data_IF_304478817311
#
_entry.id   IF_304478817311
#
_cell.length_a   1.000
_cell.length_b   1.000
_cell.length_c   1.000
_cell.angle_alpha   90.00
_cell.angle_beta   90.00
_cell.angle_gamma   90.00
#
_symmetry.space_group_name_H-M   'P 1'
#
loop_
_entity.id
_entity.type
_entity.pdbx_description
1 polymer ?
#
# COMPACT_ATOMS: atom_id res chain seq x y z
N UNK A 1 -15.12 -20.98 9.81
CA UNK A 1 -16.29 -19.85 9.11
C UNK A 1 -16.97 -19.25 10.34
N UNK A 2 -16.44 -18.21 11.11
CA UNK A 2 -16.96 -17.39 11.61
C UNK A 2 -17.60 -16.07 10.97
N UNK A 3 -19.10 -15.60 11.46
CA UNK A 3 -19.22 -14.47 10.97
C UNK A 3 -18.89 -13.51 11.75
N UNK A 4 -17.87 -12.67 11.12
CA UNK A 4 -17.66 -11.38 11.34
C UNK A 4 -18.94 -10.47 12.33
N UNK A 5 -18.66 -10.27 13.81
CA UNK A 5 -19.36 -9.57 14.53
C UNK A 5 -19.09 -7.95 14.40
N UNK A 6 -20.03 -7.60 13.20
CA UNK A 6 -19.66 -5.92 12.65
C UNK A 6 -20.10 -5.29 13.53
N UNK A 7 -21.03 -5.30 14.58
CA UNK A 7 -21.25 -4.83 15.61
C UNK A 7 -20.40 -4.25 17.12
N UNK A 8 -19.23 -5.01 17.02
CA UNK A 8 -18.85 -5.13 18.51
C UNK A 8 -18.12 -3.43 18.97
N UNK A 9 -18.37 -2.73 19.78
CA UNK A 9 -18.03 -1.40 19.99
C UNK A 9 -16.54 -1.53 20.34
N UNK A 10 -16.26 -0.59 20.00
CA UNK A 10 -15.13 0.22 19.87
C UNK A 10 -14.65 0.53 21.26
N UNK A 11 -15.44 0.98 22.09
CA UNK A 11 -15.22 1.38 23.42
C UNK A 11 -16.39 0.92 23.67
N UNK A 12 -16.61 0.13 25.29
CA UNK A 12 -18.04 0.40 26.12
C UNK A 12 -17.66 0.79 27.65
N UNK A 13 -18.86 1.12 28.61
CA UNK A 13 -19.24 1.37 29.67
C UNK A 13 -19.48 0.81 30.19
N UNK A 14 -18.97 0.24 31.44
CA UNK A 14 -19.46 -0.97 32.65
C UNK A 14 -20.80 0.10 33.17
N UNK A 15 -21.63 -0.68 33.95
CA UNK A 15 -22.85 0.17 34.62
C UNK A 15 -22.35 0.66 35.63
N UNK A 16 -20.78 0.41 36.21
CA UNK A 16 -19.93 0.49 37.29
C UNK A 16 -19.52 2.39 37.28
N UNK A 17 -19.86 2.39 35.75
CA UNK A 17 -18.90 3.56 35.00
C UNK A 17 -17.22 3.70 34.62
N UNK A 18 -17.01 2.26 34.72
CA UNK A 18 -15.11 2.26 34.08
C UNK A 18 -15.45 1.47 32.53
N UNK A 19 -14.93 2.12 32.05
CA UNK A 19 -14.40 2.50 30.63
C UNK A 19 -13.70 1.25 29.87
N UNK A 20 -14.10 0.60 29.19
CA UNK A 20 -13.25 -0.74 28.23
C UNK A 20 -12.81 -0.44 26.57
N UNK A 21 -11.86 -0.06 26.83
CA UNK A 21 -11.67 -0.68 25.57
C UNK A 21 -12.06 -1.93 24.37
N UNK A 22 -12.34 -2.17 23.64
CA UNK A 22 -12.51 -3.40 23.02
C UNK A 22 -11.24 -3.99 22.17
N UNK A 23 -11.29 -4.84 21.25
CA UNK A 23 -9.81 -5.15 20.42
C UNK A 23 -9.35 -4.02 19.73
N UNK A 24 -9.75 -2.99 19.68
CA UNK A 24 -8.88 -1.77 18.34
C UNK A 24 -7.82 -1.07 19.50
N UNK A 25 -6.87 -1.13 18.86
CA UNK A 25 -6.00 -0.12 19.30
C UNK A 25 -5.39 1.43 18.06
N UNK A 26 -5.51 2.48 18.87
CA UNK A 26 -5.26 3.49 17.34
C UNK A 26 -6.02 4.73 18.07
N UNK A 27 -6.02 5.61 16.99
CA UNK A 27 -7.02 6.74 17.34
C UNK A 27 -8.16 7.40 16.57
N UNK A 28 -8.92 7.65 16.90
CA UNK A 28 -9.80 8.40 16.34
C UNK A 28 -10.41 9.81 17.18
N UNK A 29 -10.67 10.77 15.97
CA UNK A 29 -11.20 11.86 16.41
C UNK A 29 -12.61 12.26 15.57
N UNK A 30 -13.69 13.41 16.16
CA UNK A 30 -14.86 12.98 16.43
C UNK A 30 -15.60 14.42 16.51
N UNK A 31 -16.05 15.31 15.95
CA UNK A 31 -16.64 16.55 15.97
C UNK A 31 -15.20 17.47 17.04
N UNK A 32 -13.96 17.75 17.28
CA UNK A 32 -13.40 17.95 17.62
C UNK A 32 -12.86 16.98 19.10
N UNK A 33 -13.46 15.90 19.64
CA UNK A 33 -13.20 15.00 20.39
C UNK A 33 -11.63 14.53 19.75
N UNK A 34 -11.38 13.61 20.71
CA UNK A 34 -9.99 12.70 20.22
C UNK A 34 -10.05 11.54 20.99
N UNK A 35 -9.97 10.19 20.75
CA UNK A 35 -10.50 9.14 21.61
C UNK A 35 -8.76 8.35 21.19
N UNK A 36 -7.69 8.23 22.16
CA UNK A 36 -6.26 7.25 21.54
C UNK A 36 -6.36 6.10 23.00
N UNK A 37 -6.76 4.83 21.78
CA UNK A 37 -6.33 3.31 22.57
C UNK A 37 -5.04 2.76 22.41
N UNK A 38 -4.48 2.92 23.71
CA UNK A 38 -3.25 2.25 23.48
C UNK A 38 -2.87 0.83 24.09
N UNK A 39 -2.37 0.15 23.39
CA UNK A 39 -1.68 -0.80 23.35
C UNK A 39 -1.43 -1.46 24.69
N UNK A 40 -1.90 -2.33 25.59
CA UNK A 40 -1.70 -2.91 26.66
C UNK A 40 0.04 -3.55 26.59
N UNK A 41 0.56 -3.67 25.82
CA UNK A 41 1.48 -4.82 25.46
C UNK A 41 2.89 -4.10 25.35
N UNK A 42 2.65 -2.31 25.42
CA UNK A 42 3.61 -1.84 24.23
C UNK A 42 3.99 -1.49 23.18
N UNK A 43 4.30 -0.81 22.34
CA UNK A 43 4.53 -0.32 21.19
C UNK A 43 5.85 -1.70 20.11
N UNK A 44 6.79 -2.55 21.17
CA UNK A 44 7.43 -3.45 20.57
C UNK A 44 7.01 -4.58 20.62
N UNK A 45 6.26 -5.03 21.78
CA UNK A 45 5.14 -6.20 21.16
C UNK A 45 4.33 -5.84 19.76
N UNK A 46 3.42 -4.93 19.88
CA UNK A 46 2.51 -4.59 18.98
C UNK A 46 3.37 -4.88 17.65
N UNK A 47 4.49 -4.17 17.30
CA UNK A 47 5.41 -5.05 16.53
C UNK A 47 5.91 -6.03 16.07
N UNK A 48 6.29 -6.62 16.57
CA UNK A 48 6.83 -8.24 16.39
C UNK A 48 5.40 -8.85 15.84
N UNK A 49 4.32 -8.85 16.51
CA UNK A 49 3.16 -9.27 16.34
C UNK A 49 2.50 -9.09 14.50
N UNK A 50 2.60 -7.67 14.41
CA UNK A 50 2.69 -7.37 12.96
C UNK A 50 3.69 -7.91 11.84
N UNK A 51 4.81 -8.12 12.54
CA UNK A 51 5.70 -8.77 11.66
C UNK A 51 5.54 -10.56 11.63
N UNK A 52 4.52 -10.91 12.22
CA UNK A 52 4.47 -12.08 11.84
C UNK A 52 3.13 -12.29 11.21
N UNK A 53 1.91 -11.23 11.32
CA UNK A 53 1.15 -11.18 10.39
C UNK A 53 1.59 -10.69 8.73
N UNK A 54 1.04 -11.84 8.42
CA UNK A 54 1.16 -11.78 6.85
C UNK A 54 -0.15 -11.03 5.68
N UNK A 55 -1.07 -10.24 6.59
CA UNK A 55 -2.58 -9.75 6.18
C UNK A 55 -2.55 -8.83 7.36
N UNK A 56 -2.34 -7.70 6.65
CA UNK A 56 -3.23 -6.24 7.56
C UNK A 56 -4.11 -6.08 6.79
N UNK A 57 -5.38 -5.85 7.38
CA UNK A 57 -6.88 -6.06 6.42
C UNK A 57 -7.01 -4.64 6.94
N UNK A 58 -6.85 -3.76 6.23
CA UNK A 58 -6.84 -1.66 6.09
C UNK A 58 -8.58 -1.83 5.34
N UNK A 59 -9.87 -1.42 6.32
CA UNK A 59 -10.60 -0.90 5.99
C UNK A 59 -10.69 0.17 4.83
N UNK A 60 -11.68 0.33 3.62
CA UNK A 60 -11.62 1.46 2.71
C UNK A 60 -12.18 2.62 3.03
N UNK A 61 -12.51 2.84 4.64
CA UNK A 61 -12.98 3.99 4.99
C UNK A 61 -12.29 5.58 4.88
N UNK A 62 -13.52 6.90 4.73
CA UNK A 62 -12.88 7.66 4.06
C UNK A 62 -12.20 8.40 5.68
N UNK A 63 -10.79 8.48 5.80
CA UNK A 63 -10.55 8.88 6.92
C UNK A 63 -9.20 10.27 6.39
N UNK A 64 -8.87 11.27 6.91
CA UNK A 64 -7.42 12.01 6.64
C UNK A 64 -6.54 11.48 8.46
N UNK A 65 -5.79 11.34 8.08
CA UNK A 65 -4.93 11.22 9.55
C UNK A 65 -4.36 12.77 9.62
N UNK A 66 -4.33 12.84 11.27
CA UNK A 66 -3.68 13.68 11.47
C UNK A 66 -2.41 14.25 11.63
N UNK A 67 -1.67 14.77 11.54
CA UNK A 67 -0.35 15.41 11.88
C UNK A 67 0.69 14.65 12.93
N UNK A 68 -0.49 14.67 14.23
CA UNK A 68 -0.31 14.08 15.43
C UNK A 68 0.21 13.05 15.76
N UNK A 69 -0.18 12.01 15.09
CA UNK A 69 0.00 11.08 15.19
C UNK A 69 0.94 9.84 14.73
N UNK A 70 2.41 10.44 15.25
CA UNK A 70 3.70 9.66 15.44
C UNK A 70 3.53 8.47 15.43
N UNK A 71 2.94 7.60 16.16
CA UNK A 71 2.86 6.47 16.87
C UNK A 71 2.38 5.56 15.59
N UNK A 72 1.11 5.88 15.37
CA UNK A 72 0.24 5.19 13.76
C UNK A 72 1.14 5.25 12.23
N UNK A 73 1.79 6.10 12.10
CA UNK A 73 3.04 6.47 11.68
C UNK A 73 4.04 5.87 11.19
N UNK A 74 4.72 5.65 12.46
CA UNK A 74 5.64 4.71 12.63
C UNK A 74 4.93 3.20 12.22
N UNK A 75 3.93 3.04 13.36
CA UNK A 75 3.43 1.46 12.65
C UNK A 75 3.33 0.79 11.34
N UNK A 76 2.26 1.87 10.78
CA UNK A 76 2.34 2.01 9.08
C UNK A 76 3.29 1.53 8.46
N UNK A 77 4.68 2.55 9.21
CA UNK A 77 5.81 2.35 8.35
C UNK A 77 6.44 0.81 8.52
N UNK A 78 6.44 0.72 9.66
CA UNK A 78 6.94 -0.71 10.09
C UNK A 78 5.96 -1.67 9.26
N UNK A 79 4.80 -1.94 9.07
CA UNK A 79 4.19 -3.19 8.69
C UNK A 79 4.61 -2.70 6.87
N UNK A 80 4.71 -1.45 6.70
CA UNK A 80 4.87 -1.41 5.12
C UNK A 80 6.03 -1.88 4.88
N UNK A 81 6.86 -1.21 5.37
CA UNK A 81 8.73 -1.62 5.28
C UNK A 81 9.16 -3.21 4.92
N UNK A 82 8.54 -3.96 6.46
CA UNK A 82 8.39 -5.16 6.01
C UNK A 82 7.84 -6.04 5.25
N UNK A 83 6.34 -5.66 4.95
CA UNK A 83 5.75 -6.33 3.67
C UNK A 83 6.43 -6.06 2.18
N UNK A 84 6.85 -5.06 2.17
CA UNK A 84 7.79 -4.54 0.96
C UNK A 84 9.05 -5.15 1.14
N UNK A 85 10.23 -5.63 1.92
CA UNK A 85 11.04 -6.50 2.17
C UNK A 85 10.67 -7.97 1.49
N UNK A 86 9.66 -8.66 2.38
CA UNK A 86 8.79 -9.81 2.01
C UNK A 86 8.66 -10.00 0.94
N UNK A 87 8.00 -9.23 0.25
CA UNK A 87 7.85 -9.17 -1.12
C UNK A 87 8.52 -9.40 -2.35
N UNK A 88 9.83 -8.33 -1.67
CA UNK A 88 10.93 -8.15 -2.54
C UNK A 88 12.07 -9.78 -2.41
N UNK A 89 11.79 -10.59 -1.40
CA UNK A 89 12.48 -11.60 -1.40
C UNK A 89 13.09 -12.08 -2.33
N UNK A 90 12.35 -12.12 -3.27
CA UNK A 90 13.07 -12.69 -4.92
C UNK A 90 13.69 -11.86 -5.79
N UNK A 91 13.53 -10.33 -5.46
CA UNK A 91 13.78 -9.28 -6.37
C UNK A 91 12.59 -8.36 -6.58
N UNK A 92 12.57 -7.34 -7.31
CA UNK A 92 11.63 -6.29 -7.61
C UNK A 92 10.69 -6.93 -8.50
N UNK A 93 9.49 -6.69 -8.51
CA UNK A 93 8.16 -6.84 -9.00
C UNK A 93 8.71 -6.51 -10.88
N UNK A 94 9.67 -7.12 -11.54
CA UNK A 94 9.98 -6.82 -12.95
C UNK A 94 8.50 -7.56 -13.63
N UNK A 95 7.74 -7.27 -14.03
CA UNK A 95 6.15 -7.35 -14.40
C UNK A 95 6.54 -7.42 -15.99
N UNK A 96 6.03 -8.51 -16.93
CA UNK A 96 5.95 -8.01 -18.51
C UNK A 96 4.78 -7.15 -18.94
N UNK A 97 5.85 -6.25 -20.08
CA UNK A 97 5.01 -5.49 -20.73
C UNK A 97 5.14 -5.41 -22.05
N UNK A 98 4.33 -5.02 -22.64
CA UNK A 98 4.16 -4.95 -24.02
C UNK A 98 4.30 -3.96 -24.67
N UNK A 99 5.99 -3.67 -25.26
CA UNK A 99 6.31 -2.63 -25.63
C UNK A 99 6.16 -2.03 -27.61
N UNK A 100 5.76 -1.12 -27.75
CA UNK A 100 5.59 -1.21 -29.25
C UNK A 100 7.01 -0.31 -29.54
N UNK A 101 7.74 -1.13 -30.70
CA UNK A 101 8.59 -0.23 -31.30
C UNK A 101 8.64 0.07 -33.09
N UNK A 102 8.84 1.48 -32.99
CA UNK A 102 9.02 1.26 -34.44
C UNK A 102 10.45 1.47 -35.08
N UNK A 103 10.41 1.17 -36.75
CA UNK A 103 11.53 0.94 -37.06
C UNK A 103 11.75 -0.24 -38.74
N UNK A 104 12.59 0.03 -39.01
CA UNK A 104 12.55 -0.47 -40.04
C UNK A 104 12.90 -2.40 -40.40
N UNK A 105 12.98 -2.80 -39.07
CA UNK A 105 13.65 -4.20 -38.87
C UNK A 105 12.61 -4.95 -37.72
N UNK A 106 11.96 -6.22 -38.33
CA UNK A 106 11.32 -6.34 -37.05
C UNK A 106 11.77 -7.03 -35.78
N UNK A 107 11.15 -6.38 -34.89
CA UNK A 107 12.01 -6.85 -33.28
C UNK A 107 10.51 -7.45 -32.56
N UNK A 108 10.45 -8.51 -32.74
CA UNK A 108 9.50 -9.38 -31.79
C UNK A 108 7.70 -9.45 -32.76
N UNK A 109 6.83 -9.47 -32.00
CA UNK A 109 5.67 -9.62 -32.96
C UNK A 109 5.07 -8.65 -33.92
N UNK A 110 4.98 -8.72 -35.08
CA UNK A 110 4.26 -7.40 -36.10
C UNK A 110 2.75 -7.40 -35.89
N UNK A 111 2.73 -5.77 -35.22
CA UNK A 111 1.35 -5.01 -35.12
C UNK A 111 1.08 -4.67 -36.80
N UNK A 112 0.35 -6.03 -37.38
CA UNK A 112 -0.07 -6.02 -38.56
C UNK A 112 -1.05 -4.21 -39.24
N UNK A 113 -1.82 -3.92 -38.26
CA UNK A 113 -2.61 -2.97 -38.65
C UNK A 113 -1.85 -1.32 -38.35
N UNK A 114 -0.89 -1.56 -37.42
CA UNK A 114 -0.54 -0.25 -36.98
C UNK A 114 0.57 -0.42 -38.33
N UNK A 115 1.28 -1.03 -38.55
CA UNK A 115 2.31 -1.34 -39.64
C UNK A 115 1.88 -0.98 -41.21
N UNK A 116 0.77 -1.28 -41.73
CA UNK A 116 0.01 -0.69 -42.87
C UNK A 116 -0.38 0.55 -42.74
N UNK A 117 -0.42 1.28 -41.83
CA UNK A 117 -0.52 2.48 -42.17
C UNK A 117 0.65 3.28 -42.32
N UNK A 118 1.65 2.73 -41.35
CA UNK A 118 2.77 2.99 -41.37
C UNK A 118 3.62 3.50 -42.67
N UNK A 119 3.46 2.14 -43.61
CA UNK A 119 3.75 1.83 -45.13
C UNK A 119 2.86 2.37 -45.88
N UNK A 120 1.26 2.69 -45.55
CA UNK A 120 0.64 3.43 -46.59
C UNK A 120 1.16 5.05 -46.49
N UNK A 121 1.38 5.70 -45.61
CA UNK A 121 2.14 6.80 -45.61
C UNK A 121 3.37 6.86 -45.76
N UNK A 122 3.98 5.84 -46.40
CA UNK A 122 5.57 5.60 -47.24
C UNK A 122 6.70 5.80 -46.53
N UNK A 123 6.58 5.52 -44.88
CA UNK A 123 7.95 5.81 -43.80
C UNK A 123 8.37 4.63 -44.06
N UNK A 124 8.00 3.58 -44.90
CA UNK A 124 9.38 2.53 -44.92
C UNK A 124 9.44 1.47 -43.40
N UNK A 125 8.77 1.98 -42.61
CA UNK A 125 8.75 1.43 -41.19
C UNK A 125 7.96 0.28 -40.73
N UNK A 126 8.21 -0.83 -39.52
CA UNK A 126 7.35 -1.63 -39.33
C UNK A 126 6.69 -1.09 -37.51
N UNK A 127 5.79 -1.67 -37.26
CA UNK A 127 5.38 -1.76 -35.59
C UNK A 127 5.59 -2.87 -35.36
N UNK A 128 6.65 -3.25 -34.13
CA UNK A 128 6.68 -4.70 -33.60
C UNK A 128 6.10 -4.32 -32.22
N UNK A 129 5.87 -5.09 -31.61
CA UNK A 129 5.64 -5.10 -30.06
C UNK A 129 6.15 -6.48 -29.32
N UNK A 130 6.95 -5.91 -28.63
CA UNK A 130 7.65 -6.55 -28.21
C UNK A 130 7.74 -6.80 -26.34
N UNK A 131 7.70 -8.45 -26.07
CA UNK A 131 7.17 -8.49 -24.14
C UNK A 131 8.60 -8.20 -23.46
N UNK A 132 8.54 -7.22 -22.70
CA UNK A 132 9.68 -7.01 -22.16
C UNK A 132 9.65 -7.25 -20.51
N UNK A 133 10.09 -7.40 -19.94
CA UNK A 133 10.17 -6.93 -18.05
C UNK A 133 10.23 -5.45 -17.62
N UNK A 134 9.64 -5.11 -16.68
CA UNK A 134 9.84 -3.71 -16.82
C UNK A 134 9.41 -3.29 -15.11
N UNK A 135 9.63 -2.47 -14.62
CA UNK A 135 9.69 -2.30 -13.65
C UNK A 135 8.25 -1.17 -13.08
N UNK A 136 8.40 -0.30 -14.54
CA UNK A 136 7.36 0.84 -14.82
C UNK A 136 6.13 0.51 -14.89
N UNK A 137 5.12 0.51 -13.62
CA UNK A 137 4.43 -0.25 -13.34
C UNK A 137 2.97 0.23 -12.21
N UNK A 138 2.00 0.27 -12.21
CA UNK A 138 1.34 1.02 -11.21
C UNK A 138 1.39 0.27 -9.67
N UNK A 139 2.18 -0.93 -9.55
CA UNK A 139 2.34 -1.31 -8.25
C UNK A 139 3.30 -0.68 -7.54
N UNK A 140 4.63 -0.61 -8.42
CA UNK A 140 5.79 0.44 -8.52
C UNK A 140 5.66 1.86 -8.20
N UNK A 141 4.73 2.54 -8.35
CA UNK A 141 3.98 3.89 -8.57
C UNK A 141 3.60 4.26 -6.85
N UNK A 142 2.94 2.93 -6.86
CA UNK A 142 2.41 2.48 -5.29
C UNK A 142 3.12 3.05 -4.55
N UNK A 143 4.20 1.81 -4.33
CA UNK A 143 5.30 2.06 -3.75
C UNK A 143 5.86 3.08 -3.35
N UNK A 144 6.53 3.36 -4.32
CA UNK A 144 7.16 4.94 -4.41
C UNK A 144 6.31 5.89 -3.71
N UNK A 145 5.02 5.90 -3.97
CA UNK A 145 4.11 7.06 -3.41
C UNK A 145 4.30 7.01 -2.07
N UNK A 146 3.48 6.03 -1.57
CA UNK A 146 3.87 5.44 0.01
C UNK A 146 5.11 5.63 0.52
N UNK A 147 5.86 5.12 0.10
CA UNK A 147 7.46 5.65 0.70
C UNK A 147 7.34 7.13 0.92
N UNK A 148 7.44 7.48 -0.01
CA UNK A 148 7.49 8.91 -0.27
C UNK A 148 6.65 10.31 1.10
N UNK A 149 5.48 9.20 1.31
CA UNK A 149 4.42 9.81 2.20
C UNK A 149 4.62 9.25 3.49
N UNK A 150 5.34 8.29 4.08
CA UNK A 150 5.81 7.99 5.21
C UNK A 150 7.08 8.60 5.72
N UNK A 151 8.18 8.83 4.86
CA UNK A 151 8.86 9.93 4.61
C UNK A 151 8.96 10.95 5.41
N UNK A 152 7.82 11.62 5.15
CA UNK A 152 7.03 13.24 5.23
C UNK A 152 6.34 13.00 6.82
N UNK A 153 5.45 11.82 6.96
CA UNK A 153 5.18 11.43 7.91
C UNK A 153 5.98 11.33 9.30
N UNK A 154 7.29 10.14 9.14
CA UNK A 154 8.14 10.17 10.08
C UNK A 154 8.82 11.41 10.52
N UNK A 155 9.27 12.42 9.48
CA UNK A 155 9.99 13.40 9.84
C UNK A 155 11.79 13.08 9.93
N UNK A 156 12.07 11.03 10.06
CA UNK A 156 13.20 10.90 10.34
C UNK A 156 14.07 10.49 8.93
N UNK A 157 15.21 10.41 9.22
CA UNK A 157 16.09 9.64 8.51
C UNK A 157 15.70 8.12 7.87
N UNK A 158 16.29 7.91 7.03
CA UNK A 158 15.58 6.22 6.09
C UNK A 158 16.23 5.39 7.19
N UNK A 159 17.19 5.34 7.82
CA UNK A 159 18.03 4.54 8.67
C UNK A 159 17.91 4.01 9.89
N UNK A 160 16.46 5.30 10.39
CA UNK A 160 15.89 5.05 11.55
C UNK A 160 14.51 3.64 11.64
N UNK A 161 13.55 3.87 10.26
CA UNK A 161 12.94 3.25 10.24
C UNK A 161 12.71 1.86 8.98
N UNK A 162 13.44 2.21 8.02
CA UNK A 162 13.17 1.21 7.25
C UNK A 162 14.98 0.31 7.48
N UNK A 163 14.28 -0.95 6.83
CA UNK A 163 15.17 -2.07 6.87
C UNK A 163 16.27 -2.29 5.85
N UNK A 164 17.39 -2.04 5.16
CA UNK A 164 18.88 -2.38 4.93
C UNK A 164 18.36 -2.76 3.34
N UNK A 165 17.61 -3.85 3.47
CA UNK A 165 17.23 -4.30 2.11
C UNK A 165 15.69 -3.15 1.30
N UNK A 166 15.47 -3.15 2.25
CA UNK A 166 14.09 -1.87 1.37
C UNK A 166 15.00 -0.85 1.06
N UNK A 167 15.72 0.00 2.16
CA UNK A 167 16.87 1.18 1.61
C UNK A 167 17.60 1.19 0.28
N UNK A 168 18.26 -0.20 0.12
CA UNK A 168 18.71 -0.60 -1.49
C UNK A 168 17.82 -0.64 -2.67
N UNK A 169 16.59 -1.49 -2.28
CA UNK A 169 15.52 -1.35 -3.47
C UNK A 169 14.75 0.06 -3.81
N UNK A 170 14.23 0.43 -2.78
CA UNK A 170 13.94 2.01 -3.15
C UNK A 170 14.03 2.62 -4.32
N UNK A 171 15.43 3.17 -4.27
CA UNK A 171 16.25 3.72 -5.12
C UNK A 171 16.06 3.12 -7.08
N UNK A 172 16.37 1.46 -7.10
CA UNK A 172 15.45 1.25 -8.09
C UNK A 172 14.28 1.35 -8.74
N UNK A 173 12.88 1.36 -8.04
CA UNK A 173 11.98 1.62 -8.54
C UNK A 173 11.55 3.40 -8.58
N UNK A 174 12.15 4.20 -7.61
CA UNK A 174 12.26 5.29 -7.95
C UNK A 174 12.88 6.09 -9.18
N UNK A 175 14.10 5.57 -9.88
CA UNK A 175 14.12 5.31 -10.74
C UNK A 175 13.55 5.41 -12.41
N UNK A 176 12.57 4.55 -12.48
CA UNK A 176 11.73 4.03 -13.27
C UNK A 176 10.49 5.30 -13.00
N UNK A 177 9.66 5.45 -12.10
CA UNK A 177 8.11 6.12 -11.69
C UNK A 177 8.69 7.43 -11.85
N UNK A 178 10.08 7.75 -11.16
CA UNK A 178 10.51 9.70 -11.18
C UNK A 178 10.17 10.32 -9.83
N UNK A 179 10.40 11.27 -9.74
CA UNK A 179 10.45 11.75 -8.59
C UNK A 179 9.02 12.47 -7.98
N UNK A 180 7.84 12.10 -9.05
CA UNK A 180 6.40 12.25 -8.42
C UNK A 180 5.77 11.12 -9.28
N UNK A 181 5.36 10.17 -8.50
CA UNK A 181 5.39 9.03 -8.86
C UNK A 181 3.34 9.05 -8.87
N UNK A 182 2.69 8.67 -9.41
CA UNK A 182 0.77 8.79 -9.77
C UNK A 182 0.57 7.65 -8.85
N UNK A 183 -0.17 8.42 -7.97
CA UNK A 183 -1.39 7.35 -7.16
C UNK A 183 -1.97 6.08 -7.69
N UNK A 184 -1.72 5.39 -8.22
CA UNK A 184 -3.05 4.29 -8.95
C UNK A 184 -4.02 4.17 -8.27
N UNK A 185 -5.20 4.05 -9.25
CA UNK A 185 -6.41 3.46 -8.60
C UNK A 185 -6.70 2.12 -8.60
N UNK A 186 -7.72 1.81 -7.70
CA UNK A 186 -7.60 -0.36 -7.21
C UNK A 186 -7.65 -0.73 -8.19
N UNK A 187 -8.53 -0.64 -9.38
CA UNK A 187 -8.66 -1.15 -10.70
C UNK A 187 -7.36 -0.98 -11.99
N UNK A 188 -5.94 -0.29 -10.91
CA UNK A 188 -5.24 -0.30 -11.94
C UNK A 188 -4.75 -1.48 -11.36
N UNK A 189 -4.09 -1.38 -10.38
CA UNK A 189 -3.81 -2.35 -9.46
C UNK A 189 -4.39 -4.19 -9.51
N UNK A 190 -5.64 -3.96 -9.87
CA UNK A 190 -6.77 -5.20 -9.70
C UNK A 190 -6.20 -5.93 -11.40
N UNK A 191 -5.82 -5.28 -12.26
CA UNK A 191 -5.67 -5.00 -13.64
C UNK A 191 -3.67 -6.11 -13.78
N UNK A 192 -3.08 -5.70 -12.78
CA UNK A 192 -1.86 -6.58 -12.36
C UNK A 192 -1.63 -7.98 -12.74
N UNK A 193 -1.21 -8.76 -13.34
CA UNK A 193 -0.90 -10.07 -13.09
C UNK A 193 0.28 -10.52 -12.61
N UNK A 194 0.33 -10.52 -11.48
CA UNK A 194 1.19 -11.14 -10.95
C UNK A 194 1.85 -12.51 -11.11
N UNK A 195 3.01 -12.95 -10.61
CA UNK A 195 3.64 -14.32 -11.17
C UNK A 195 3.87 -15.00 -9.74
N UNK A 196 3.78 -16.18 -9.23
CA UNK A 196 3.82 -16.54 -8.14
C UNK A 196 5.20 -16.26 -6.99
N UNK A 197 6.11 -16.01 -8.17
CA UNK A 197 7.28 -15.03 -7.24
C UNK A 197 6.73 -13.79 -6.83
N UNK A 198 5.75 -13.28 -7.56
CA UNK A 198 5.88 -11.82 -7.27
C UNK A 198 3.97 -11.22 -6.44
N UNK A 199 3.26 -12.16 -5.90
CA UNK A 199 2.49 -12.20 -6.27
C UNK A 199 2.37 -11.45 -4.54
N UNK A 200 3.33 -11.56 -3.98
CA UNK A 200 3.21 -10.90 -2.48
C UNK A 200 3.72 -9.47 -2.52
N UNK A 201 3.53 -8.41 -3.93
CA UNK A 201 3.76 -7.26 -3.89
C UNK A 201 2.29 -6.77 -4.71
N UNK A 202 0.90 -7.74 -4.23
CA UNK A 202 -0.32 -7.23 -4.18
C UNK A 202 -0.86 -6.48 -3.60
N UNK A 203 -0.73 -7.22 -2.26
CA UNK A 203 -1.05 -6.68 -0.50
C UNK A 203 -0.44 -5.57 -0.13
N UNK A 204 1.20 -5.42 -1.10
CA UNK A 204 1.73 -4.25 -0.23
C UNK A 204 1.28 -3.23 -1.65
N UNK A 205 1.38 -3.24 -2.51
CA UNK A 205 0.76 -2.42 -3.47
C UNK A 205 0.01 -1.72 -2.76
N UNK A 206 -1.64 -2.44 -2.73
CA UNK A 206 -2.70 -2.08 -2.21
C UNK A 206 -2.65 -1.06 -0.89
N UNK A 207 -1.75 -1.83 -0.07
CA UNK A 207 -1.90 -1.12 1.24
C UNK A 207 -1.09 0.15 0.91
N UNK A 208 0.49 0.11 -0.18
CA UNK A 208 0.70 1.39 -0.64
C UNK A 208 -0.18 2.88 -1.45
N UNK A 209 -1.37 1.96 -2.13
CA UNK A 209 -2.16 2.90 -2.62
C UNK A 209 -2.87 3.35 -1.69
N UNK A 210 -3.47 2.77 -0.46
CA UNK A 210 -4.10 3.30 0.54
C UNK A 210 -3.42 4.42 1.32
N UNK A 211 -2.17 3.99 1.74
CA UNK A 211 -0.59 5.33 2.27
C UNK A 211 -1.03 6.64 1.59
N UNK A 212 -0.51 5.87 0.20
CA UNK A 212 -0.62 6.99 -0.49
C UNK A 212 -1.79 8.35 -0.98
N UNK A 213 -2.63 7.56 -1.01
CA UNK A 213 -3.86 8.41 -0.91
C UNK A 213 -4.60 9.37 0.41
N UNK A 214 -3.63 8.67 1.74
CA UNK A 214 -4.01 9.39 3.33
C UNK A 214 -5.74 8.99 2.95
N UNK A 215 -6.33 7.81 3.17
CA UNK A 215 -7.35 6.81 3.02
C UNK A 215 -7.39 5.82 3.20
N UNK A 216 -7.93 5.96 4.29
CA UNK A 216 -8.69 4.42 4.89
C UNK A 216 -7.67 4.63 5.71
N UNK A 217 -7.78 4.57 7.11
CA UNK A 217 -7.28 3.73 8.61
C UNK A 217 -8.73 4.68 9.31
N UNK A 218 -9.72 4.97 8.99
CA UNK A 218 -10.84 5.50 9.94
C UNK A 218 -12.12 4.02 9.74
N UNK A 219 -12.38 3.82 10.70
CA UNK A 219 -13.70 3.07 10.62
C UNK A 219 -14.77 4.13 10.58
N UNK A 220 -15.35 3.57 9.64
CA UNK A 220 -16.94 4.43 9.24
C UNK A 220 -18.01 4.01 10.43
N UNK A 221 -17.91 4.70 11.46
CA UNK A 221 -18.85 4.86 12.17
C UNK A 221 -20.20 5.78 11.68
N UNK A 222 -21.05 5.16 11.57
CA UNK A 222 -22.52 5.52 10.51
C UNK A 222 -23.30 6.69 11.43
N UNK A 223 -22.51 7.51 11.49
CA UNK A 223 -23.44 8.68 12.42
C UNK A 223 -22.85 10.41 11.27
N UNK A 224 -23.84 11.03 11.01
CA UNK A 224 -23.81 12.46 10.23
C UNK A 224 -22.69 13.32 10.68
N UNK A 225 -21.36 12.71 11.27
CA UNK A 225 -20.65 13.54 11.49
C UNK A 225 -19.06 13.21 11.13
N UNK A 226 -18.35 14.04 10.45
CA UNK A 226 -16.67 13.83 9.91
C UNK A 226 -16.14 12.83 11.08
N UNK A 227 -16.22 11.39 11.14
CA UNK A 227 -15.42 10.42 12.01
C UNK A 227 -14.09 11.08 11.25
N UNK A 228 -12.35 10.95 11.89
CA UNK A 228 -11.12 10.79 11.14
C UNK A 228 -10.44 10.11 12.49
N UNK A 229 -9.70 8.88 11.91
CA UNK A 229 -8.67 8.21 12.86
C UNK A 229 -8.33 6.91 11.80
N UNK A 230 -7.35 6.46 12.45
CA UNK A 230 -6.81 4.92 12.56
C UNK A 230 -7.43 4.04 13.62
N UNK A 231 -7.88 2.80 13.62
CA UNK A 231 -8.17 2.04 14.30
C UNK A 231 -7.21 0.30 14.00
N UNK A 232 -6.41 -0.29 14.90
CA UNK A 232 -6.37 -1.98 14.29
C UNK A 232 -7.07 -2.88 15.17
N UNK A 233 -7.83 -3.39 14.40
CA UNK A 233 -7.97 -4.54 15.18
C UNK A 233 -6.42 -5.73 15.76
N UNK A 234 -6.34 -5.71 17.28
CA UNK A 234 -5.61 -6.54 17.37
C UNK A 234 -5.66 -7.62 17.78
N UNK A 235 -7.00 -8.08 18.14
CA UNK A 235 -7.81 -9.48 18.06
C UNK A 235 -7.24 -10.90 16.79
N UNK A 236 -7.29 -10.00 15.38
CA UNK A 236 -7.21 -10.35 14.26
C UNK A 236 -5.72 -10.63 14.01
N UNK A 237 -4.28 -9.85 15.00
CA UNK A 237 -3.04 -9.93 14.89
C UNK A 237 -2.73 -11.29 15.78
N UNK A 238 -3.93 -11.96 16.92
CA UNK A 238 -3.36 -12.43 18.17
C UNK A 238 -3.86 -14.29 17.23
N UNK A 239 -4.72 -13.98 16.41
CA UNK A 239 -5.56 -15.46 16.19
C UNK A 239 -4.38 -16.04 15.17
N UNK A 240 -3.57 -15.49 14.38
CA UNK A 240 -2.73 -16.06 12.87
C UNK A 240 -1.16 -16.31 13.98
#
# INVERSE_FOLDING_TARGET
SGERDEDEPIVYCEWDGTWWAGRYVGSISFEGHSLTIEPRFGLATLRSWLFEATSVVLTDAPGKLREDESFIAQLLASVWAHGFVEAARHGLPALRRDVATKGPALRGRMDVASSLRMIAVGSGQVVSIRSERSLDHAASDAIVAAYQVLRRWLGVPDDQWMPARAKELIPHLMAVTGARPRVPTKAELDRIRYTPITAGFAPIAELSRQIANRRGLAVDIDASGETKGVLLDVAELWEM
#
